data_IF_271251486383
#
_entry.id   IF_271251486383
#
_cell.length_a   1.000
_cell.length_b   1.000
_cell.length_c   1.000
_cell.angle_alpha   90.00
_cell.angle_beta   90.00
_cell.angle_gamma   90.00
#
_symmetry.space_group_name_H-M   'P 1'
#
loop_
_entity.id
_entity.type
_entity.pdbx_description
1 polymer ?
#
# COMPACT_ATOMS: atom_id res chain seq x y z
N UNK A 1 -29.75 27.48 -13.05
CA UNK A 1 -28.66 26.65 -13.00
C UNK A 1 -28.40 26.34 -14.35
N UNK A 2 -27.10 26.49 -15.12
CA UNK A 2 -26.84 26.09 -16.22
C UNK A 2 -26.60 24.49 -16.49
N UNK A 3 -27.19 23.74 -17.51
CA UNK A 3 -27.57 22.45 -17.84
C UNK A 3 -25.81 21.31 -17.64
N UNK A 4 -25.09 21.87 -18.14
CA UNK A 4 -23.40 22.02 -17.41
C UNK A 4 -23.29 21.63 -15.61
N UNK A 5 -23.87 22.42 -15.29
CA UNK A 5 -23.81 22.58 -13.82
C UNK A 5 -24.41 21.46 -13.44
N UNK A 6 -25.81 21.14 -13.96
CA UNK A 6 -26.72 19.59 -13.32
C UNK A 6 -26.01 18.65 -13.39
N UNK A 7 -25.28 18.74 -15.09
CA UNK A 7 -24.60 17.02 -15.36
C UNK A 7 -23.45 17.11 -14.32
N UNK A 8 -22.74 17.97 -14.21
CA UNK A 8 -21.41 17.61 -12.87
C UNK A 8 -21.86 17.40 -11.61
N UNK A 9 -22.96 18.14 -11.18
CA UNK A 9 -23.40 17.36 -10.03
C UNK A 9 -24.23 16.11 -9.58
N UNK A 10 -24.90 15.57 -10.90
CA UNK A 10 -25.50 14.31 -10.97
C UNK A 10 -24.06 13.25 -11.19
N UNK A 11 -23.71 13.53 -11.52
CA UNK A 11 -22.19 12.85 -12.07
C UNK A 11 -21.40 13.14 -10.58
N UNK A 12 -20.90 13.93 -9.51
CA UNK A 12 -20.73 13.83 -8.50
C UNK A 12 -21.45 13.18 -7.69
N UNK A 13 -22.59 13.45 -7.30
CA UNK A 13 -23.55 12.61 -6.67
C UNK A 13 -23.31 11.18 -6.85
N UNK A 14 -23.55 10.67 -8.07
CA UNK A 14 -23.83 9.43 -8.79
C UNK A 14 -22.02 8.41 -7.85
N UNK A 15 -20.85 9.29 -8.52
CA UNK A 15 -19.76 8.57 -8.06
C UNK A 15 -19.26 8.72 -6.67
N UNK A 16 -19.89 9.42 -5.59
CA UNK A 16 -20.20 9.43 -4.23
C UNK A 16 -20.61 8.24 -3.37
N UNK A 17 -22.15 8.37 -4.38
CA UNK A 17 -23.20 6.84 -4.01
C UNK A 17 -22.38 5.89 -4.48
N UNK A 18 -21.42 5.17 -5.15
CA UNK A 18 -20.45 4.38 -5.57
C UNK A 18 -19.76 4.15 -4.10
N UNK A 19 -18.89 5.06 -3.66
CA UNK A 19 -17.95 5.22 -2.93
C UNK A 19 -18.21 5.15 -1.77
N UNK A 20 -19.68 5.44 -1.54
CA UNK A 20 -20.46 5.42 -0.05
C UNK A 20 -20.93 3.62 -0.33
N UNK A 21 -21.11 3.10 -1.01
CA UNK A 21 -21.85 2.27 -1.49
C UNK A 21 -20.74 0.98 -0.94
N UNK A 22 -19.71 0.97 -1.66
CA UNK A 22 -18.64 0.19 -1.54
C UNK A 22 -17.71 -0.01 -0.78
N UNK A 23 -17.86 1.25 0.11
CA UNK A 23 -16.91 1.51 1.69
C UNK A 23 -17.95 0.92 2.78
N UNK A 24 -19.24 1.27 2.42
CA UNK A 24 -20.56 0.64 3.44
C UNK A 24 -20.56 -0.85 3.68
N UNK A 25 -20.52 -1.25 2.33
CA UNK A 25 -20.18 -3.07 1.96
C UNK A 25 -19.34 -3.72 2.94
N UNK A 26 -17.66 -2.86 2.61
CA UNK A 26 -16.82 -3.36 2.84
C UNK A 26 -16.78 -3.08 4.73
N UNK A 27 -17.32 -2.33 5.03
CA UNK A 27 -17.77 -2.08 6.73
C UNK A 27 -18.16 -2.89 7.19
N UNK A 28 -19.72 -3.21 6.53
CA UNK A 28 -20.17 -4.13 7.09
C UNK A 28 -19.80 -5.53 7.09
N UNK A 29 -19.29 -5.90 6.22
CA UNK A 29 -19.10 -7.57 5.88
C UNK A 29 -17.78 -7.39 6.56
N UNK A 30 -16.42 -6.71 6.96
CA UNK A 30 -15.29 -7.27 7.88
C UNK A 30 -14.95 -5.91 8.83
N UNK A 31 -15.00 -5.24 8.78
CA UNK A 31 -14.71 -4.03 9.86
C UNK A 31 -15.86 -3.33 11.17
N UNK A 32 -16.86 -3.55 10.77
CA UNK A 32 -18.23 -3.07 12.15
C UNK A 32 -17.80 -5.01 13.01
N UNK A 33 -17.55 -5.63 12.55
CA UNK A 33 -17.28 -6.63 13.58
C UNK A 33 -16.11 -6.61 14.36
N UNK A 34 -15.18 -6.12 14.04
CA UNK A 34 -14.24 -6.19 14.88
C UNK A 34 -13.46 -4.19 15.38
N UNK A 35 -14.78 -3.30 15.19
CA UNK A 35 -14.59 -1.67 15.78
C UNK A 35 -15.07 -2.04 17.22
N UNK A 36 -15.87 -3.03 17.94
CA UNK A 36 -16.32 -3.04 19.06
C UNK A 36 -15.20 -3.67 20.10
N UNK A 37 -14.15 -4.46 19.56
CA UNK A 37 -13.30 -4.53 20.57
C UNK A 37 -11.51 -4.07 20.22
N UNK A 38 -10.91 -3.39 21.72
CA UNK A 38 -10.26 -3.10 21.51
C UNK A 38 -8.77 -4.11 21.27
N UNK A 39 -8.22 -3.77 19.73
CA UNK A 39 -7.10 -4.54 19.48
C UNK A 39 -5.65 -4.59 20.18
N UNK A 40 -5.11 -4.84 20.13
CA UNK A 40 -3.32 -4.49 20.60
C UNK A 40 -2.72 -4.16 19.43
N UNK A 41 -1.94 -3.30 19.92
CA UNK A 41 -1.43 -1.96 18.70
C UNK A 41 -0.13 -1.67 18.93
N UNK A 42 0.58 -1.48 18.48
CA UNK A 42 2.14 -0.42 18.79
C UNK A 42 2.08 0.99 19.20
N UNK A 43 0.88 1.58 18.44
CA UNK A 43 0.41 2.60 18.50
C UNK A 43 0.12 3.24 20.17
N UNK A 44 -1.14 2.24 20.75
CA UNK A 44 -1.09 2.91 22.02
C UNK A 44 -0.25 3.22 22.95
N UNK A 45 0.32 2.23 23.37
CA UNK A 45 1.22 2.31 23.94
C UNK A 45 2.43 3.06 23.52
N UNK A 46 2.84 3.31 22.36
CA UNK A 46 3.58 4.31 22.10
C UNK A 46 3.73 5.73 22.25
N UNK A 47 2.35 6.12 22.02
CA UNK A 47 1.52 7.08 22.15
C UNK A 47 0.92 8.10 23.73
N UNK A 48 0.75 7.15 24.32
CA UNK A 48 0.52 7.40 25.87
C UNK A 48 1.99 7.51 26.25
N UNK A 49 2.89 6.79 26.11
CA UNK A 49 4.68 7.24 27.04
C UNK A 49 4.57 8.65 26.04
N UNK A 50 4.44 8.69 24.61
CA UNK A 50 4.95 10.00 24.27
C UNK A 50 4.25 11.27 25.13
N UNK A 51 2.91 11.28 25.38
CA UNK A 51 2.38 11.96 26.60
C UNK A 51 2.88 12.23 27.33
N UNK A 52 3.53 11.65 27.71
CA UNK A 52 4.07 11.42 29.32
C UNK A 52 5.72 12.31 29.52
N UNK A 53 6.35 12.29 28.08
CA UNK A 53 7.62 12.28 28.32
C UNK A 53 7.90 13.38 27.26
N UNK A 54 8.82 14.13 27.36
CA UNK A 54 9.57 15.60 26.48
C UNK A 54 9.79 14.79 25.08
N UNK A 55 9.30 15.56 24.50
CA UNK A 55 9.35 15.72 22.64
C UNK A 55 10.65 14.92 22.24
N UNK A 56 11.79 15.45 23.02
CA UNK A 56 13.44 15.24 22.40
C UNK A 56 13.44 13.44 22.81
N UNK A 57 12.73 12.94 23.22
CA UNK A 57 12.65 11.30 23.44
C UNK A 57 11.78 10.38 22.37
N UNK A 58 10.49 11.47 21.43
CA UNK A 58 9.98 10.39 20.45
C UNK A 58 10.53 9.90 19.51
N UNK A 59 11.90 10.55 19.22
CA UNK A 59 12.47 9.93 17.74
C UNK A 59 12.80 8.51 17.97
N UNK A 60 13.26 7.95 18.88
CA UNK A 60 13.66 6.82 19.27
C UNK A 60 12.87 5.70 20.02
N UNK A 61 11.45 6.36 20.65
CA UNK A 61 10.94 5.72 21.28
C UNK A 61 9.82 5.31 20.37
N UNK A 62 9.91 4.03 20.05
CA UNK A 62 8.80 3.57 19.39
C UNK A 62 9.01 1.62 19.92
N UNK A 63 7.42 1.21 20.13
CA UNK A 63 6.75 -0.16 20.41
C UNK A 63 7.67 -0.17 21.54
N UNK A 64 7.97 0.24 23.03
CA UNK A 64 8.83 0.11 24.09
C UNK A 64 7.71 -0.54 25.13
N UNK A 65 7.45 -1.90 25.52
CA UNK A 65 6.66 -2.14 26.88
C UNK A 65 7.40 -0.80 28.19
N UNK A 66 6.92 -0.43 28.79
CA UNK A 66 7.18 0.49 29.96
C UNK A 66 8.59 0.14 30.41
N UNK A 67 8.37 -1.37 30.83
CA UNK A 67 9.34 -2.28 31.56
C UNK A 67 10.80 -2.91 30.97
N UNK A 68 10.85 -2.45 29.25
CA UNK A 68 11.73 -2.14 28.58
C UNK A 68 13.03 -0.90 28.37
N UNK A 69 11.74 0.19 29.21
CA UNK A 69 12.35 1.62 28.83
C UNK A 69 13.00 1.74 30.72
N UNK A 70 12.37 1.22 31.49
CA UNK A 70 12.99 1.10 32.75
C UNK A 70 14.38 0.40 32.57
N UNK A 71 14.50 -0.87 31.96
CA UNK A 71 15.96 -1.47 31.91
C UNK A 71 16.24 -0.86 30.90
N UNK A 72 16.63 0.33 30.56
CA UNK A 72 17.65 1.26 29.73
C UNK A 72 17.56 0.90 28.26
N UNK A 73 15.62 -0.15 27.59
CA UNK A 73 16.37 -1.13 26.26
C UNK A 73 15.34 -0.13 25.53
N UNK A 74 15.50 0.53 24.45
CA UNK A 74 14.31 1.05 23.51
C UNK A 74 14.57 0.38 22.07
N UNK A 75 13.17 -0.28 21.63
CA UNK A 75 12.78 0.00 20.28
C UNK A 75 13.03 1.22 18.87
N UNK A 76 14.07 0.81 18.08
CA UNK A 76 14.35 1.90 17.32
C UNK A 76 14.13 1.80 15.74
N UNK A 77 12.85 0.87 15.39
CA UNK A 77 12.92 0.17 13.96
C UNK A 77 11.93 0.52 13.66
N UNK A 78 10.83 1.46 13.26
CA UNK A 78 9.90 2.33 13.25
C UNK A 78 10.35 3.56 12.41
N UNK A 79 10.27 3.36 11.06
CA UNK A 79 10.25 4.84 10.43
C UNK A 79 10.29 5.84 11.43
N UNK A 80 10.87 6.71 11.76
CA UNK A 80 10.22 8.06 12.37
C UNK A 80 9.15 8.71 12.30
N UNK A 81 8.94 9.06 11.01
CA UNK A 81 8.40 10.08 9.87
C UNK A 81 7.25 8.68 10.02
N UNK A 82 7.04 7.53 10.04
CA UNK A 82 5.76 7.24 10.60
C UNK A 82 4.98 7.28 11.56
N UNK A 83 5.47 7.21 12.98
CA UNK A 83 5.37 7.41 14.32
C UNK A 83 4.65 8.80 14.31
N UNK A 84 5.55 9.77 13.70
CA UNK A 84 4.93 11.42 13.54
C UNK A 84 3.93 11.31 13.16
N UNK A 85 3.77 10.98 11.88
CA UNK A 85 2.46 10.67 11.08
C UNK A 85 1.44 9.86 11.52
N UNK A 86 1.14 9.02 12.47
CA UNK A 86 0.17 8.43 12.66
C UNK A 86 0.19 9.01 14.04
N UNK A 87 0.68 9.35 14.91
CA UNK A 87 0.31 10.78 15.96
C UNK A 87 -0.34 11.49 15.63
N UNK A 88 0.08 12.75 15.05
CA UNK A 88 -0.21 13.49 14.14
C UNK A 88 -2.09 13.49 13.68
N UNK A 89 -2.41 12.19 13.16
CA UNK A 89 -3.22 11.57 13.17
C UNK A 89 -4.27 11.19 14.51
N UNK A 90 -3.63 10.22 15.26
CA UNK A 90 -4.20 9.86 16.42
C UNK A 90 -4.52 10.48 17.52
N UNK A 91 -4.03 11.51 17.99
CA UNK A 91 -3.66 12.28 19.17
C UNK A 91 -5.14 13.01 18.76
N UNK A 92 -5.40 14.43 17.76
CA UNK A 92 -6.60 14.52 17.78
C UNK A 92 -8.09 13.83 17.79
N UNK A 93 -7.81 12.52 16.99
CA UNK A 93 -8.76 11.66 17.46
C UNK A 93 -9.65 11.20 18.77
N UNK A 94 -8.25 10.93 19.08
CA UNK A 94 -8.12 11.23 21.37
C UNK A 94 -8.96 12.34 21.77
N UNK A 95 -8.54 13.09 21.60
CA UNK A 95 -8.94 14.32 22.28
C UNK A 95 -10.10 15.05 22.10
N UNK A 96 -10.65 14.94 20.62
CA UNK A 96 -11.79 15.28 20.46
C UNK A 96 -12.76 14.74 20.39
N UNK A 97 -12.51 13.42 20.52
CA UNK A 97 -13.57 11.90 20.57
C UNK A 97 -13.77 11.42 22.27
N UNK A 98 -12.72 12.00 23.09
CA UNK A 98 -12.75 11.77 24.47
C UNK A 98 -11.92 10.04 24.64
N UNK A 99 -11.72 9.21 22.88
CA UNK A 99 -11.50 7.78 23.44
C UNK A 99 -10.31 7.55 23.49
N UNK A 100 -9.82 6.38 23.89
CA UNK A 100 -8.41 5.69 24.03
C UNK A 100 -7.81 5.82 23.49
N UNK A 101 -6.40 5.63 23.06
CA UNK A 101 -5.19 5.35 21.78
C UNK A 101 -5.55 4.03 21.42
N UNK A 102 -6.35 2.94 21.94
CA UNK A 102 -6.60 1.79 21.58
C UNK A 102 -7.58 1.55 20.77
N UNK A 103 -8.50 2.89 21.16
CA UNK A 103 -10.18 2.61 19.78
C UNK A 103 -9.53 3.21 18.96
N UNK A 104 -8.82 4.90 18.94
CA UNK A 104 -8.57 5.98 18.36
C UNK A 104 -7.75 5.28 16.56
N UNK A 105 -6.82 4.22 16.94
CA UNK A 105 -6.39 3.40 16.42
C UNK A 105 -7.56 2.81 15.58
N UNK A 106 -8.26 2.14 15.52
CA UNK A 106 -9.51 1.84 14.67
C UNK A 106 -9.41 2.62 13.41
N UNK A 107 -9.61 3.97 13.23
CA UNK A 107 -9.91 4.89 12.20
C UNK A 107 -8.81 4.74 11.24
N UNK A 108 -7.32 4.10 11.50
CA UNK A 108 -6.29 4.11 10.65
C UNK A 108 -6.71 3.36 9.58
N UNK A 109 -7.16 1.91 9.77
CA UNK A 109 -7.29 1.35 9.04
C UNK A 109 -8.37 1.95 7.35
N UNK A 110 -9.62 2.24 7.72
CA UNK A 110 -10.29 3.08 7.04
C UNK A 110 -9.69 4.34 6.37
N UNK A 111 -9.00 5.47 7.44
CA UNK A 111 -8.08 6.17 6.61
C UNK A 111 -7.36 6.25 5.47
N UNK A 112 -6.47 5.10 5.81
CA UNK A 112 -5.42 4.23 4.78
C UNK A 112 -6.38 3.94 3.15
N UNK A 113 -7.35 3.04 3.69
CA UNK A 113 -8.10 2.55 2.61
C UNK A 113 -8.96 3.52 2.02
N UNK A 114 -9.66 4.35 2.42
CA UNK A 114 -9.93 6.28 1.98
C UNK A 114 -9.18 6.53 1.26
N UNK A 115 -7.38 6.64 1.56
CA UNK A 115 -6.15 7.49 1.05
C UNK A 115 -6.31 6.53 -0.35
N UNK A 116 -5.97 5.62 -0.11
CA UNK A 116 -5.64 4.45 -1.35
C UNK A 116 -6.80 4.65 -2.31
N UNK A 117 -7.68 4.32 -2.34
CA UNK A 117 -9.27 5.23 -3.35
C UNK A 117 -8.84 6.26 -3.95
N UNK A 118 -8.64 7.25 -2.79
CA UNK A 118 -8.89 8.56 -3.50
C UNK A 118 -7.72 8.83 -3.96
N UNK A 119 -6.91 8.27 -4.00
CA UNK A 119 -5.27 8.50 -4.46
C UNK A 119 -5.40 7.47 -6.15
N UNK A 120 -6.02 6.41 -6.14
CA UNK A 120 -5.75 6.04 -7.31
C UNK A 120 -7.40 6.38 -8.17
N UNK A 121 -8.36 7.22 -8.01
CA UNK A 121 -8.85 8.11 -8.80
C UNK A 121 -8.29 8.87 -9.16
N UNK A 122 -7.39 10.03 -7.89
CA UNK A 122 -7.26 11.21 -8.43
C UNK A 122 -6.18 10.72 -9.63
N UNK A 123 -5.32 9.71 -9.57
CA UNK A 123 -4.13 9.77 -10.33
C UNK A 123 -4.53 8.72 -11.88
N UNK A 124 -6.10 8.35 -12.02
CA UNK A 124 -6.92 8.45 -13.36
C UNK A 124 -7.89 8.97 -13.78
N UNK A 125 -7.30 10.79 -12.82
CA UNK A 125 -8.82 11.81 -13.05
C UNK A 125 -8.69 11.98 -14.62
N UNK A 126 -7.36 11.95 -15.69
CA UNK A 126 -7.74 12.19 -16.86
C UNK A 126 -8.50 11.24 -17.36
N UNK A 127 -7.99 9.85 -17.12
CA UNK A 127 -9.16 8.73 -17.96
C UNK A 127 -10.70 8.96 -17.79
N UNK A 128 -10.56 9.12 -16.37
CA UNK A 128 -12.58 9.51 -15.78
C UNK A 128 -12.92 10.16 -16.68
N UNK A 129 -11.93 11.39 -17.34
CA UNK A 129 -12.38 12.28 -17.93
C UNK A 129 -12.98 11.79 -19.41
N UNK A 130 -12.19 11.09 -19.78
CA UNK A 130 -12.64 10.42 -20.89
C UNK A 130 -13.20 9.34 -21.60
N UNK A 131 -13.12 8.40 -20.08
CA UNK A 131 -14.81 7.96 -20.12
C UNK A 131 -16.51 8.93 -20.46
N UNK A 132 -16.19 10.43 -20.27
CA UNK A 132 -17.47 10.95 -20.46
C UNK A 132 -18.18 10.95 -22.41
N UNK A 133 -17.41 10.57 -23.07
CA UNK A 133 -17.70 9.91 -24.04
C UNK A 133 -18.45 8.41 -24.40
N UNK A 134 -18.37 7.64 -23.37
CA UNK A 134 -18.83 6.20 -23.32
C UNK A 134 -20.37 6.34 -22.71
N UNK A 135 -21.37 5.64 -22.90
CA UNK A 135 -22.39 5.14 -22.99
C UNK A 135 -22.98 5.56 -21.19
N UNK A 136 -23.93 6.28 -20.89
CA UNK A 136 -23.91 6.57 -19.20
C UNK A 136 -23.73 4.88 -18.64
N UNK A 137 -24.53 4.40 -19.25
CA UNK A 137 -24.75 2.67 -18.40
C UNK A 137 -23.40 1.99 -18.02
N UNK A 138 -22.71 2.08 -19.39
CA UNK A 138 -20.88 1.33 -19.82
C UNK A 138 -20.38 2.46 -18.81
N UNK A 139 -20.17 3.67 -18.35
CA UNK A 139 -19.04 4.46 -17.92
C UNK A 139 -19.41 4.11 -16.32
N UNK A 140 -20.75 4.12 -15.86
CA UNK A 140 -21.05 4.10 -14.16
C UNK A 140 -20.94 2.41 -13.92
N UNK A 141 -21.09 1.54 -14.55
CA UNK A 141 -20.66 0.31 -15.00
C UNK A 141 -18.95 -0.15 -14.59
N UNK A 142 -18.30 1.07 -15.50
CA UNK A 142 -16.52 0.86 -15.07
C UNK A 142 -16.25 1.38 -14.34
N UNK A 143 -17.15 2.96 -13.33
CA UNK A 143 -16.29 3.65 -12.46
C UNK A 143 -16.96 2.60 -11.15
N UNK A 144 -18.37 2.00 -11.15
CA UNK A 144 -18.39 1.41 -10.05
C UNK A 144 -17.88 -0.16 -9.48
N UNK A 145 -17.47 -0.51 -11.29
CA UNK A 145 -16.36 -1.81 -10.62
C UNK A 145 -14.83 -1.04 -10.11
N UNK A 146 -14.57 -0.41 -11.00
CA UNK A 146 -13.06 0.20 -10.30
C UNK A 146 -13.25 0.58 -8.82
N UNK A 147 -14.26 0.97 -8.32
CA UNK A 147 -14.33 1.46 -6.67
C UNK A 147 -14.28 0.37 -6.13
N UNK A 148 -15.05 -0.87 -6.53
CA UNK A 148 -15.06 -1.40 -5.89
C UNK A 148 -14.30 -2.45 -5.85
N UNK A 149 -13.13 -2.88 -7.24
CA UNK A 149 -11.99 -3.37 -7.15
C UNK A 149 -10.83 -2.29 -6.14
N UNK A 150 -10.80 -0.97 -6.07
CA UNK A 150 -10.17 -0.23 -5.18
C UNK A 150 -10.37 -0.53 -3.84
N UNK A 151 -12.01 -0.27 -3.29
CA UNK A 151 -12.54 -0.37 -1.49
C UNK A 151 -12.51 -1.58 -1.27
N UNK A 152 -12.99 -2.80 -2.47
CA UNK A 152 -12.91 -4.07 -1.61
C UNK A 152 -11.58 -5.11 -1.49
N UNK A 153 -10.33 -4.29 -1.87
CA UNK A 153 -9.13 -5.01 -1.60
C UNK A 153 -8.44 -5.59 -0.54
N UNK A 154 -9.06 -7.33 -0.29
CA UNK A 154 -8.98 -7.75 0.72
C UNK A 154 -7.95 -7.59 1.16
N UNK A 155 -6.75 -8.00 0.83
CA UNK A 155 -5.40 -8.62 1.34
C UNK A 155 -5.02 -6.84 1.95
N UNK A 156 -5.33 -5.70 1.51
CA UNK A 156 -5.19 -4.69 2.38
C UNK A 156 -5.95 -4.31 3.47
N UNK A 157 -7.49 -4.90 3.23
CA UNK A 157 -7.95 -4.76 4.81
C UNK A 157 -7.43 -5.86 5.57
N UNK A 158 -7.29 -7.12 5.14
CA UNK A 158 -6.60 -8.38 6.24
C UNK A 158 -5.36 -7.59 6.87
N UNK A 159 -4.28 -7.52 6.15
CA UNK A 159 -3.37 -6.24 6.37
C UNK A 159 -3.73 -5.25 7.65
N UNK A 160 -4.52 -4.43 7.11
CA UNK A 160 -5.23 -3.27 8.28
C UNK A 160 -5.58 -3.74 9.18
N UNK A 161 -6.50 -4.58 9.14
CA UNK A 161 -7.39 -5.53 10.34
C UNK A 161 -7.06 -5.64 10.92
N UNK A 162 -6.75 -7.42 10.70
CA UNK A 162 -6.17 -8.60 11.53
C UNK A 162 -4.51 -8.44 11.82
N UNK A 163 -3.56 -8.13 11.08
CA UNK A 163 -2.19 -8.22 11.30
C UNK A 163 -1.87 -7.06 11.91
N UNK A 164 -1.96 -5.77 11.25
CA UNK A 164 -0.81 -4.66 10.77
C UNK A 164 -1.77 -3.18 10.67
N UNK A 165 -2.01 -2.66 11.72
CA UNK A 165 -2.85 -1.49 11.54
C UNK A 165 -1.59 -0.03 11.13
N UNK A 166 -0.29 -0.36 11.60
CA UNK A 166 1.39 0.46 11.70
C UNK A 166 1.80 -0.11 9.83
N UNK A 167 1.01 -0.82 9.35
CA UNK A 167 1.96 -1.28 7.74
C UNK A 167 2.10 0.59 7.01
N UNK A 168 3.36 0.88 6.76
CA UNK A 168 3.56 2.03 6.46
C UNK A 168 4.48 1.34 4.84
N UNK A 169 3.78 0.28 4.62
CA UNK A 169 4.27 -0.49 3.26
C UNK A 169 3.13 0.07 1.91
N UNK A 170 2.10 0.55 2.68
CA UNK A 170 0.85 1.03 1.77
C UNK A 170 0.73 1.89 1.08
N UNK A 171 0.90 2.93 1.79
CA UNK A 171 1.35 4.23 1.21
C UNK A 171 2.49 4.83 0.58
N UNK A 172 3.47 3.90 0.99
CA UNK A 172 4.83 4.06 0.24
C UNK A 172 4.59 2.68 -1.21
N UNK A 173 4.07 1.80 -1.30
CA UNK A 173 3.36 1.13 -2.68
C UNK A 173 2.25 2.12 -3.56
N UNK A 174 1.43 2.81 -2.86
CA UNK A 174 0.66 3.87 -3.64
C UNK A 174 1.67 4.77 -4.28
N UNK A 175 2.79 5.71 -3.25
CA UNK A 175 3.66 6.63 -4.03
C UNK A 175 4.80 5.94 -5.34
N UNK A 176 4.67 4.61 -5.25
CA UNK A 176 5.47 3.83 -5.86
C UNK A 176 4.57 3.74 -7.54
N UNK A 177 3.24 3.31 -7.33
CA UNK A 177 2.42 3.14 -8.58
C UNK A 177 2.60 4.64 -8.95
N UNK A 178 2.38 5.67 -8.18
CA UNK A 178 2.15 7.04 -9.33
C UNK A 178 3.60 7.19 -10.00
N UNK A 179 4.60 6.72 -9.50
CA UNK A 179 5.92 7.27 -10.16
C UNK A 179 6.10 6.39 -11.04
N UNK A 180 5.92 5.12 -11.23
CA UNK A 180 5.27 4.15 -12.36
C UNK A 180 4.67 4.42 -14.07
N UNK A 181 3.55 5.25 -13.44
CA UNK A 181 2.78 5.42 -13.69
C UNK A 181 2.85 7.09 -14.32
N UNK A 182 3.16 8.18 -13.77
CA UNK A 182 3.96 9.47 -14.43
C UNK A 182 5.05 9.66 -15.13
N UNK A 183 5.53 8.28 -15.22
CA UNK A 183 6.93 8.38 -16.13
C UNK A 183 7.50 9.05 -15.35
N UNK A 184 7.67 9.57 -13.74
CA UNK A 184 8.58 9.34 -13.14
C UNK A 184 8.56 11.27 -12.90
N UNK A 185 7.94 11.80 -13.58
CA UNK A 185 8.35 13.39 -13.64
C UNK A 185 7.80 14.01 -12.28
N UNK A 186 8.86 14.38 -10.99
CA UNK A 186 8.81 14.68 -10.07
C UNK A 186 9.55 14.17 -9.20
N UNK A 187 10.95 13.04 -9.70
CA UNK A 187 11.59 11.93 -9.15
C UNK A 187 11.96 12.62 -7.19
N UNK A 188 13.03 13.04 -7.28
CA UNK A 188 13.56 13.43 -6.13
C UNK A 188 12.28 13.30 -4.66
N UNK A 189 11.21 14.84 -5.19
CA UNK A 189 10.47 14.43 -3.75
C UNK A 189 9.50 13.54 -3.19
N UNK A 190 8.94 12.37 -4.56
CA UNK A 190 8.71 11.17 -3.75
C UNK A 190 9.72 9.99 -3.38
N UNK A 191 10.78 10.01 -3.99
CA UNK A 191 12.09 9.31 -3.55
C UNK A 191 12.20 9.40 -2.30
N UNK A 192 11.96 11.40 -1.71
CA UNK A 192 12.44 11.49 -0.38
C UNK A 192 11.23 10.85 0.53
N UNK A 193 9.80 11.17 0.03
CA UNK A 193 8.66 10.67 0.89
C UNK A 193 8.99 9.17 0.88
N UNK A 194 9.18 8.18 0.20
CA UNK A 194 9.58 7.12 0.34
C UNK A 194 11.00 6.63 1.56
N UNK A 195 12.16 7.16 1.12
CA UNK A 195 12.65 6.93 2.38
C UNK A 195 12.58 6.96 3.70
N UNK A 196 11.85 8.72 3.62
CA UNK A 196 11.57 8.96 4.98
C UNK A 196 10.15 7.54 6.24
N UNK A 197 9.41 7.15 5.09
CA UNK A 197 8.55 6.40 5.32
C UNK A 197 8.52 5.08 5.33
N UNK A 198 9.36 4.70 3.87
CA UNK A 198 9.40 2.97 3.93
C UNK A 198 10.97 2.87 3.13
N UNK A 199 11.74 2.93 4.10
CA UNK A 199 13.52 2.67 3.47
C UNK A 199 13.78 1.68 2.35
N UNK A 200 12.78 0.73 2.96
CA UNK A 200 12.99 -0.42 2.20
C UNK A 200 12.37 -0.70 0.55
N UNK A 201 11.82 0.50 0.37
CA UNK A 201 11.52 0.42 -1.16
C UNK A 201 12.70 1.49 -2.15
N UNK A 202 13.93 2.18 -1.44
CA UNK A 202 14.83 2.56 -1.78
C UNK A 202 15.98 1.49 -3.08
N UNK A 203 16.16 0.59 -2.19
CA UNK A 203 16.56 -0.11 -3.85
C UNK A 203 15.87 -0.29 -4.91
N UNK A 204 14.41 -0.81 -4.90
CA UNK A 204 13.61 -0.82 -6.19
C UNK A 204 13.81 0.63 -6.60
N UNK A 205 13.68 2.16 -5.86
CA UNK A 205 13.78 3.54 -6.55
C UNK A 205 14.82 3.19 -6.90
N UNK A 206 16.29 2.68 -6.92
CA UNK A 206 17.33 3.10 -6.92
C UNK A 206 17.53 2.24 -8.35
N UNK A 207 16.78 0.60 -8.87
CA UNK A 207 17.05 0.07 -9.66
C UNK A 207 16.33 0.68 -11.04
N UNK A 208 15.49 1.32 -10.51
CA UNK A 208 14.04 2.01 -11.44
C UNK A 208 15.00 2.88 -12.65
N UNK A 209 15.42 3.72 -11.80
CA UNK A 209 16.17 4.58 -12.34
C UNK A 209 17.23 4.81 -13.34
N UNK A 210 18.01 3.43 -12.78
CA UNK A 210 19.20 3.45 -13.80
C UNK A 210 18.94 2.69 -14.90
N UNK A 211 17.68 2.60 -15.40
CA UNK A 211 16.58 2.61 -17.26
C UNK A 211 16.80 3.81 -17.61
N UNK A 212 17.20 5.17 -17.08
CA UNK A 212 17.11 5.99 -18.06
C UNK A 212 17.28 7.94 -17.15
N UNK A 213 18.25 8.47 -17.68
CA UNK A 213 19.04 9.97 -17.51
C UNK A 213 19.77 9.71 -16.67
N UNK A 214 20.82 9.28 -16.43
CA UNK A 214 22.22 8.48 -15.65
C UNK A 214 22.22 10.21 -14.55
N UNK A 215 22.85 11.10 -15.10
CA UNK A 215 23.13 12.07 -14.15
C UNK A 215 22.34 12.91 -13.03
N UNK A 216 21.20 13.30 -13.35
CA UNK A 216 19.67 13.71 -12.38
C UNK A 216 19.43 12.71 -10.81
N UNK A 217 19.97 11.08 -12.19
CA UNK A 217 19.14 10.52 -11.54
C UNK A 217 20.17 9.98 -10.19
N UNK A 218 21.60 9.75 -10.54
CA UNK A 218 22.47 9.30 -10.19
C UNK A 218 22.64 10.33 -8.29
N UNK A 219 22.14 11.91 -8.78
CA UNK A 219 22.05 12.49 -7.38
C UNK A 219 20.74 12.18 -6.71
N UNK A 220 19.46 11.96 -7.28
CA UNK A 220 18.40 11.63 -6.80
C UNK A 220 18.72 10.20 -5.84
N UNK A 221 19.54 9.54 -6.56
CA UNK A 221 19.94 7.75 -5.24
C UNK A 221 20.25 8.31 -4.22
N UNK A 222 21.28 9.64 -4.94
CA UNK A 222 22.41 9.43 -3.58
C UNK A 222 21.82 10.28 -2.30
N UNK A 223 20.84 11.39 -2.52
CA UNK A 223 20.22 11.98 -1.96
C UNK A 223 19.12 10.97 -1.10
N UNK A 224 18.19 10.15 -1.79
CA UNK A 224 16.96 9.16 -1.08
C UNK A 224 17.86 8.44 -0.32
N UNK A 225 18.97 7.64 -0.34
CA UNK A 225 19.96 6.59 0.07
C UNK A 225 20.08 7.16 1.21
N UNK A 226 20.74 8.62 1.43
CA UNK A 226 21.40 9.17 2.32
C UNK A 226 19.92 9.55 3.48
N UNK A 227 19.35 9.87 3.02
CA UNK A 227 18.01 10.22 3.88
C UNK A 227 17.24 8.84 4.33
N UNK A 228 17.15 7.98 3.38
CA UNK A 228 17.02 6.89 4.10
C UNK A 228 17.66 5.79 5.16
N UNK A 229 19.33 5.95 5.19
CA UNK A 229 20.31 5.72 5.71
C UNK A 229 19.93 6.57 7.38
N UNK A 230 19.66 8.16 7.00
CA UNK A 230 19.61 8.85 8.12
C UNK A 230 18.02 8.33 8.84
N UNK A 231 17.10 8.09 8.06
CA UNK A 231 15.42 7.12 8.65
C UNK A 231 15.55 6.01 9.61
N UNK A 232 17.08 5.04 9.05
CA UNK A 232 17.19 4.16 9.74
C UNK A 232 18.02 4.45 10.98
N UNK A 233 19.28 5.08 10.82
CA UNK A 233 20.24 5.08 11.84
C UNK A 233 20.09 6.16 12.98
N UNK A 234 19.35 7.27 12.77
CA UNK A 234 19.40 8.48 13.69
C UNK A 234 18.34 7.81 14.65
N UNK A 235 17.34 6.95 14.45
CA UNK A 235 16.57 6.49 16.07
C UNK A 235 17.73 6.00 16.90
N UNK A 236 18.52 5.24 16.39
CA UNK A 236 19.39 4.19 16.60
C UNK A 236 21.00 5.31 17.68
N UNK A 237 21.43 6.08 16.84
CA UNK A 237 22.14 6.96 17.44
C UNK A 237 21.68 7.82 18.42
N UNK A 238 20.33 8.68 18.76
CA UNK A 238 19.72 9.05 19.43
C UNK A 238 19.57 7.80 20.67
N UNK A 239 19.02 6.93 20.65
CA UNK A 239 19.31 6.36 21.52
C UNK A 239 20.18 6.06 22.28
N UNK A 240 21.30 5.45 21.70
CA UNK A 240 22.68 5.49 22.20
C UNK A 240 23.74 6.99 22.87
N UNK A 241 23.17 7.89 22.39
CA UNK A 241 23.15 9.24 22.82
C UNK A 241 22.60 9.23 24.46
N UNK A 242 21.11 9.26 24.52
CA UNK A 242 20.52 9.35 25.34
C UNK A 242 20.91 7.90 26.46
N UNK A 243 21.91 7.13 26.52
CA UNK A 243 21.92 6.11 27.31
C UNK A 243 21.03 4.96 27.29
N UNK A 244 20.51 4.60 25.91
CA UNK A 244 19.74 3.44 25.45
C UNK A 244 20.52 2.31 25.23
N UNK A 245 20.44 1.21 25.07
CA UNK A 245 20.44 0.25 24.74
C UNK A 245 19.62 0.18 23.57
N UNK A 246 19.80 -0.18 22.32
CA UNK A 246 18.67 -0.19 21.23
C UNK A 246 18.29 -1.77 20.95
N UNK A 247 17.02 -2.49 21.45
CA UNK A 247 16.62 -3.60 20.60
C UNK A 247 16.69 -3.85 19.37
N UNK A 248 17.60 -4.48 18.66
CA UNK A 248 17.66 -4.51 17.54
C UNK A 248 15.99 -5.53 16.84
N UNK A 249 15.34 -4.58 15.41
CA UNK A 249 14.05 -5.03 15.54
C UNK A 249 13.98 -6.77 15.21
N UNK A 250 13.16 -7.43 15.91
CA UNK A 250 13.06 -8.44 15.40
C UNK A 250 11.78 -8.32 14.02
N UNK A 251 11.47 -7.10 13.91
CA UNK A 251 11.69 -7.10 12.29
C UNK A 251 11.95 -6.94 10.62
N UNK A 252 13.38 -6.68 11.16
CA UNK A 252 14.19 -6.52 10.03
C UNK A 252 15.51 -7.55 10.30
N UNK A 253 15.89 -7.97 11.60
CA UNK A 253 17.01 -8.72 11.87
C UNK A 253 16.43 -10.36 12.62
N UNK A 254 15.17 -10.80 12.05
CA UNK A 254 14.90 -12.04 11.81
C UNK A 254 15.12 -12.05 10.07
N UNK A 255 15.73 -11.57 8.98
CA UNK A 255 16.11 -11.64 7.76
C UNK A 255 16.80 -12.44 7.25
N UNK A 256 17.56 -13.53 7.97
CA UNK A 256 19.03 -14.19 7.27
C UNK A 256 19.91 -13.34 7.55
N UNK A 257 19.80 -12.05 7.58
CA UNK A 257 21.21 -11.50 8.33
C UNK A 257 22.05 -11.85 9.79
N UNK A 258 21.27 -12.91 10.40
CA UNK A 258 22.07 -13.60 11.55
C UNK A 258 22.47 -15.18 10.88
N UNK A 259 22.37 -15.40 9.15
CA UNK A 259 22.54 -16.76 8.72
C UNK A 259 22.05 -17.62 9.27
N UNK A 260 21.01 -17.78 9.97
CA UNK A 260 19.46 -18.16 10.36
C UNK A 260 18.85 -18.65 8.95
N UNK A 261 18.26 -20.23 8.88
CA UNK A 261 17.29 -20.41 7.98
C UNK A 261 15.98 -20.89 9.04
N UNK A 262 15.80 -21.01 10.19
CA UNK A 262 15.02 -21.50 10.84
C UNK A 262 13.52 -21.08 10.23
N UNK A 263 13.57 -19.95 9.57
CA UNK A 263 11.78 -19.61 9.22
C UNK A 263 11.71 -19.70 7.57
N UNK A 264 12.90 -19.92 6.99
CA UNK A 264 12.91 -20.02 5.40
C UNK A 264 14.02 -21.51 4.91
N UNK A 265 13.60 -22.30 4.11
CA UNK A 265 14.46 -23.35 3.00
C UNK A 265 15.19 -22.54 1.74
N UNK A 266 14.48 -21.46 1.47
CA UNK A 266 14.85 -20.49 0.02
C UNK A 266 14.09 -19.61 -0.09
N UNK A 267 14.69 -18.75 -1.08
CA UNK A 267 13.99 -17.46 -1.48
C UNK A 267 12.87 -17.83 -2.27
N UNK A 268 12.47 -18.91 -2.90
CA UNK A 268 11.21 -19.71 -3.77
C UNK A 268 10.33 -19.46 -2.51
N UNK A 269 10.42 -20.37 -1.33
CA UNK A 269 9.98 -20.78 -0.02
C UNK A 269 9.28 -19.19 0.51
N UNK A 270 9.97 -18.41 0.62
CA UNK A 270 9.49 -17.50 1.56
C UNK A 270 8.40 -16.32 0.18
N UNK A 271 8.55 -16.56 -0.81
CA UNK A 271 7.61 -16.12 -1.71
C UNK A 271 6.58 -17.05 -2.02
N UNK A 272 6.51 -18.14 -2.16
CA UNK A 272 5.55 -18.95 -2.90
C UNK A 272 4.28 -19.64 -1.39
N UNK A 273 5.51 -19.96 -0.17
CA UNK A 273 4.82 -20.82 0.92
C UNK A 273 5.12 -20.11 2.33
N UNK A 274 5.30 -19.28 2.59
CA UNK A 274 5.71 -18.53 3.82
C UNK A 274 5.61 -19.47 5.13
N UNK A 275 6.88 -19.57 6.48
CA UNK A 275 6.68 -20.72 6.72
C UNK A 275 6.02 -20.44 8.63
N UNK A 276 5.24 -19.37 8.36
CA UNK A 276 4.26 -19.41 9.53
C UNK A 276 2.48 -19.73 9.06
N UNK A 277 1.91 -20.28 10.05
CA UNK A 277 0.40 -20.76 9.56
C UNK A 277 -0.40 -19.56 9.07
N UNK A 278 0.09 -18.61 8.51
CA UNK A 278 -0.76 -17.69 7.61
C UNK A 278 -0.92 -18.37 6.18
N UNK A 279 -1.86 -18.79 5.68
CA UNK A 279 -2.31 -19.77 4.51
C UNK A 279 -2.46 -18.70 3.72
N UNK A 280 -1.45 -18.03 2.78
CA UNK A 280 -0.67 -16.62 1.90
C UNK A 280 -2.03 -17.16 1.03
N UNK A 281 -3.30 -15.86 0.72
CA UNK A 281 -3.90 -16.39 0.08
C UNK A 281 -3.75 -16.19 -1.24
N UNK A 282 -4.02 -17.23 -1.95
CA UNK A 282 -2.96 -17.50 -3.59
C UNK A 282 -4.04 -16.30 -4.16
N UNK A 283 -5.07 -15.88 -3.43
CA UNK A 283 -4.95 -14.43 -4.33
C UNK A 283 -4.03 -13.29 -4.34
N UNK A 284 -3.08 -13.25 -3.45
CA UNK A 284 -1.82 -12.66 -3.75
C UNK A 284 -1.02 -12.70 -5.13
N UNK A 285 -1.42 -13.61 -5.68
CA UNK A 285 -0.74 -13.51 -7.19
C UNK A 285 -1.71 -13.52 -8.06
N UNK A 286 -3.23 -13.79 -7.86
CA UNK A 286 -4.28 -13.15 -8.67
C UNK A 286 -4.14 -11.99 -9.02
N UNK A 287 -3.79 -10.98 -8.21
CA UNK A 287 -3.57 -9.55 -8.66
C UNK A 287 -2.68 -9.50 -10.12
N UNK A 288 -1.65 -9.51 -9.68
CA UNK A 288 -0.55 -9.77 -10.63
C UNK A 288 -0.69 -10.30 -12.02
N UNK A 289 -1.48 -11.54 -11.92
CA UNK A 289 -1.63 -12.37 -12.73
C UNK A 289 -2.87 -11.63 -13.78
N UNK A 290 -4.22 -11.20 -12.83
CA UNK A 290 -5.07 -10.25 -13.60
C UNK A 290 -4.49 -8.93 -14.40
N UNK A 291 -3.55 -8.06 -13.55
CA UNK A 291 -3.09 -7.13 -13.72
C UNK A 291 -2.04 -7.00 -15.41
N UNK A 292 -1.94 -7.98 -15.58
CA UNK A 292 -1.03 -8.36 -16.93
C UNK A 292 -1.71 -8.67 -18.31
N UNK A 293 -3.39 -9.30 -17.84
CA UNK A 293 -4.45 -9.39 -18.67
C UNK A 293 -4.54 -8.50 -19.62
N UNK A 294 -4.69 -7.11 -19.44
CA UNK A 294 -4.67 -5.62 -20.27
C UNK A 294 -3.65 -5.68 -21.19
N UNK A 295 -2.67 -5.64 -20.81
CA UNK A 295 -1.08 -5.99 -21.16
C UNK A 295 -0.95 -7.34 -22.49
N UNK A 296 -1.71 -8.33 -22.49
CA UNK A 296 -1.94 -9.41 -23.41
C UNK A 296 -2.63 -9.21 -24.72
N UNK A 297 -4.01 -8.27 -23.95
CA UNK A 297 -4.98 -7.79 -24.89
C UNK A 297 -4.59 -7.29 -25.81
N UNK A 298 -3.58 -6.27 -25.37
CA UNK A 298 -3.71 -4.70 -26.45
C UNK A 298 -2.35 -5.24 -27.12
N UNK A 299 -1.20 -6.21 -26.76
CA UNK A 299 -0.12 -6.35 -27.21
C UNK A 299 -0.90 -7.57 -29.21
N UNK A 300 -1.88 -8.25 -28.96
CA UNK A 300 -2.54 -9.24 -29.62
C UNK A 300 -2.48 -8.06 -31.12
N UNK A 301 -2.45 -7.02 -30.66
CA UNK A 301 -3.47 -6.10 -31.91
C UNK A 301 -2.27 -5.31 -32.15
N UNK A 302 -1.71 -5.04 -33.52
CA UNK A 302 -0.63 -4.26 -34.18
C UNK A 302 -0.71 -2.93 -33.71
N UNK A 303 -1.55 -2.47 -33.84
CA UNK A 303 -1.71 -1.12 -33.94
C UNK A 303 -1.65 -0.61 -32.25
N UNK A 304 -1.94 -1.14 -31.10
CA UNK A 304 -1.77 -1.25 -30.17
C UNK A 304 -0.29 -1.95 -29.40
N UNK A 305 0.17 -2.40 -30.12
CA UNK A 305 1.29 -3.43 -29.25
C UNK A 305 2.19 -2.57 -28.93
N UNK A 306 2.61 -1.29 -28.78
CA UNK A 306 3.58 -0.99 -28.26
C UNK A 306 3.04 0.15 -26.85
N UNK A 307 1.38 0.03 -26.91
CA UNK A 307 1.05 0.14 -25.36
C UNK A 307 1.17 -1.05 -24.27
N UNK A 308 0.82 -1.82 -25.45
CA UNK A 308 0.54 -3.46 -24.57
C UNK A 308 2.21 -4.04 -23.74
N UNK A 309 3.11 -3.45 -24.68
CA UNK A 309 4.78 -3.31 -23.53
C UNK A 309 4.87 -2.70 -22.70
N UNK A 310 3.96 -1.46 -23.06
CA UNK A 310 3.78 -0.04 -21.67
C UNK A 310 3.28 -0.65 -21.19
N UNK A 311 2.04 -1.63 -20.59
CA UNK A 311 1.34 -2.09 -19.91
C UNK A 311 2.38 -3.43 -19.10
N UNK A 312 2.78 -4.09 -19.81
CA UNK A 312 3.83 -5.26 -19.64
C UNK A 312 5.17 -4.47 -18.32
N UNK A 313 5.78 -3.46 -18.76
CA UNK A 313 6.89 -2.55 -18.45
C UNK A 313 6.88 -1.87 -16.95
N UNK A 314 5.37 -1.49 -17.12
CA UNK A 314 4.69 -1.09 -15.79
C UNK A 314 4.53 -1.77 -15.05
N UNK A 315 3.83 -3.31 -15.48
CA UNK A 315 3.67 -4.23 -14.45
C UNK A 315 4.82 -5.00 -13.67
N UNK A 316 5.82 -4.83 -15.06
CA UNK A 316 7.46 -5.81 -14.37
C UNK A 316 8.09 -4.34 -13.27
N UNK A 317 8.02 -3.29 -13.02
CA UNK A 317 8.35 -2.06 -12.62
C UNK A 317 7.79 -2.19 -11.24
N UNK A 318 6.18 -2.28 -11.34
CA UNK A 318 5.87 -2.47 -9.94
C UNK A 318 5.73 -3.71 -9.38
N UNK A 319 5.88 -5.10 -9.55
CA UNK A 319 6.99 -5.97 -8.43
C UNK A 319 8.37 -5.30 -8.42
N UNK A 320 9.16 -5.05 -9.00
CA UNK A 320 10.68 -4.71 -7.93
C UNK A 320 10.52 -4.59 -6.50
N UNK A 321 9.72 -3.46 -5.82
CA UNK A 321 9.47 -3.49 -4.44
C UNK A 321 9.38 -4.63 -3.92
N UNK A 322 8.05 -5.56 -4.46
CA UNK A 322 8.21 -6.63 -3.69
C UNK A 322 9.49 -7.43 -3.79
N UNK A 323 9.95 -8.20 -4.96
CA UNK A 323 11.54 -9.07 -5.07
C UNK A 323 12.70 -7.91 -4.57
N UNK A 324 12.81 -7.16 -4.02
CA UNK A 324 14.05 -6.74 -3.89
C UNK A 324 13.63 -6.99 -2.09
N UNK A 325 12.21 -6.63 -1.67
CA UNK A 325 12.14 -7.11 -0.58
C UNK A 325 12.25 -8.55 0.10
N UNK A 326 11.87 -9.29 -0.97
CA UNK A 326 12.11 -10.92 -0.84
C UNK A 326 13.65 -11.03 -0.94
N UNK A 327 14.21 -10.80 -2.34
CA UNK A 327 15.64 -10.76 -2.37
C UNK A 327 16.80 -10.60 -0.82
N UNK A 328 16.28 -9.46 -0.39
CA UNK A 328 16.84 -8.94 0.56
C UNK A 328 16.58 -9.44 2.23
N UNK A 329 15.33 -9.34 2.10
CA UNK A 329 14.62 -10.07 3.50
C UNK A 329 13.89 -11.11 3.45
N UNK A 330 14.53 -12.40 2.47
CA UNK A 330 13.28 -13.35 2.76
C UNK A 330 12.81 -13.74 3.43
N UNK A 331 13.38 -13.98 4.59
CA UNK A 331 13.25 -14.16 6.64
C UNK A 331 11.58 -13.69 6.47
N UNK A 332 11.94 -12.47 6.48
CA UNK A 332 11.15 -11.05 7.01
C UNK A 332 9.66 -11.50 6.35
N UNK A 333 9.78 -11.74 4.54
CA UNK A 333 8.82 -11.86 3.38
C UNK A 333 8.21 -13.40 4.10
N UNK A 334 8.79 -14.41 4.56
CA UNK A 334 8.74 -16.05 5.14
C UNK A 334 7.73 -15.32 6.28
N UNK A 335 8.03 -14.41 7.32
CA UNK A 335 7.79 -14.59 9.09
C UNK A 335 6.26 -13.42 9.01
N UNK A 336 6.16 -12.56 7.81
CA UNK A 336 5.52 -11.32 7.82
C UNK A 336 5.15 -10.83 6.29
N UNK A 337 4.44 -12.07 5.88
CA UNK A 337 3.55 -11.84 4.38
C UNK A 337 2.20 -10.60 4.68
N UNK A 338 1.72 -10.71 5.46
CA UNK A 338 1.24 -9.44 5.90
C UNK A 338 1.78 -8.06 5.59
N UNK A 339 2.80 -7.77 6.01
CA UNK A 339 3.83 -6.74 5.62
C UNK A 339 3.97 -6.60 4.06
N UNK A 340 4.54 -7.70 3.66
CA UNK A 340 4.95 -7.49 2.06
C UNK A 340 4.29 -7.70 0.73
N UNK A 341 2.90 -8.17 1.37
CA UNK A 341 2.09 -8.37 -0.05
C UNK A 341 1.44 -7.32 -0.37
N UNK A 342 1.34 -6.27 0.54
CA UNK A 342 0.72 -4.86 -0.21
C UNK A 342 1.64 -4.64 -1.03
N UNK A 343 2.92 -5.11 -1.18
CA UNK A 343 4.11 -4.26 -2.18
C UNK A 343 3.76 -5.08 -3.68
N UNK A 344 2.94 -5.89 -3.28
CA UNK A 344 2.65 -6.65 -4.76
C UNK A 344 1.15 -6.21 -5.12
N UNK A 345 -0.03 -6.87 -4.00
CA UNK A 345 -0.90 -6.33 -4.66
C UNK A 345 -1.60 -4.77 -4.63
N UNK A 346 -1.36 -4.28 -3.90
CA UNK A 346 -1.90 -2.70 -3.96
C UNK A 346 -1.46 -2.26 -5.67
N UNK A 347 -0.27 -2.47 -6.12
CA UNK A 347 0.38 -1.79 -7.42
C UNK A 347 -0.47 -2.25 -8.21
N UNK A 348 -0.69 -3.90 -8.76
CA UNK A 348 -1.26 -5.06 -8.90
C UNK A 348 -2.91 -4.32 -9.45
N UNK A 349 -3.77 -4.47 -8.06
CA UNK A 349 -5.09 -3.06 -7.84
C UNK A 349 -5.23 -2.23 -8.74
N UNK A 350 -3.75 -0.95 -8.36
CA UNK A 350 -3.95 0.19 -9.35
C UNK A 350 -4.33 -0.13 -10.59
N UNK A 351 -3.11 -0.72 -11.29
CA UNK A 351 -2.84 -1.27 -12.65
C UNK A 351 -4.45 -1.98 -13.16
N UNK A 352 -5.10 -2.62 -12.67
CA UNK A 352 -6.30 -3.17 -13.13
C UNK A 352 -7.28 -1.73 -12.81
N UNK A 353 -7.71 -1.12 -12.11
CA UNK A 353 -8.01 -0.16 -12.31
C UNK A 353 -7.98 0.84 -13.40
N UNK A 354 -6.70 0.98 -13.44
CA UNK A 354 -6.12 2.09 -14.62
C UNK A 354 -6.49 1.42 -15.87
N UNK A 355 -6.53 0.21 -15.85
CA UNK A 355 -7.06 -0.70 -17.64
C UNK A 355 -8.49 -0.60 -17.66
N UNK A 356 -9.20 -0.64 -16.35
CA UNK A 356 -10.44 -1.04 -16.26
C UNK A 356 -11.02 1.00 -16.83
N UNK A 357 -10.35 1.49 -16.32
CA UNK A 357 -10.92 2.75 -16.58
C UNK A 357 -9.92 3.51 -18.19
N UNK A 358 -9.15 2.68 -19.10
CA UNK A 358 -8.83 2.67 -20.12
C UNK A 358 -10.03 2.37 -21.24
N UNK A 359 -10.47 3.72 -22.23
CA UNK A 359 -11.93 3.39 -23.30
C UNK A 359 -11.53 2.69 -24.09
N UNK A 360 -9.91 2.44 -24.60
CA UNK A 360 -9.52 2.10 -25.39
C UNK A 360 -9.09 0.61 -25.64
N UNK A 361 -8.60 0.15 -24.70
CA UNK A 361 -8.56 -1.37 -23.69
C UNK A 361 -9.88 -1.79 -23.55
N UNK A 362 -10.92 -1.02 -23.00
CA UNK A 362 -12.29 -1.39 -22.60
C UNK A 362 -12.78 -1.84 -23.93
N UNK A 363 -12.68 -1.17 -25.15
CA UNK A 363 -13.23 -1.32 -26.43
C UNK A 363 -12.44 -2.52 -27.16
N UNK A 364 -10.89 -2.46 -27.08
CA UNK A 364 -10.41 -3.99 -27.02
C UNK A 364 -10.80 -5.22 -26.93
N UNK A 365 -11.24 -4.97 -25.34
CA UNK A 365 -11.75 -6.42 -25.07
C UNK A 365 -13.32 -6.10 -25.47
N UNK A 366 -13.45 -6.00 -26.35
CA UNK A 366 -15.26 -6.47 -26.80
C UNK A 366 -15.07 -7.73 -27.40
N UNK A 367 -16.49 -8.08 -27.28
CA UNK A 367 -17.15 -9.76 -27.64
C UNK A 367 -16.60 -10.38 -26.17
N UNK A 368 -15.81 -12.01 -26.98
CA UNK A 368 -15.64 -13.54 -25.68
C UNK A 368 -14.11 -12.43 -24.90
N UNK A 369 -13.44 -12.03 -25.28
CA UNK A 369 -12.15 -11.33 -24.05
C UNK A 369 -12.88 -10.55 -23.66
N UNK A 370 -14.33 -9.93 -23.24
CA UNK A 370 -14.92 -8.90 -22.42
C UNK A 370 -15.86 -9.01 -21.69
N UNK A 371 -16.16 -10.21 -21.74
CA UNK A 371 -16.98 -11.28 -21.29
C UNK A 371 -16.20 -12.16 -20.11
N UNK A 372 -15.15 -12.75 -20.74
CA UNK A 372 -14.37 -13.57 -19.81
C UNK A 372 -13.67 -12.26 -19.25
N UNK A 373 -12.87 -10.83 -19.07
CA UNK A 373 -12.38 -10.00 -18.70
C UNK A 373 -13.66 -9.94 -16.93
N UNK A 374 -14.51 -9.45 -17.57
CA UNK A 374 -16.14 -9.00 -16.65
C UNK A 374 -16.09 -10.10 -15.56
N UNK A 375 -16.49 -11.36 -16.15
CA UNK A 375 -16.36 -12.60 -15.13
C UNK A 375 -14.92 -12.59 -14.50
N UNK A 376 -13.86 -12.57 -14.62
CA UNK A 376 -12.70 -12.39 -13.94
C UNK A 376 -12.65 -11.04 -12.96
N UNK A 377 -12.86 -9.78 -13.17
CA UNK A 377 -13.08 -9.12 -12.65
C UNK A 377 -14.14 -9.66 -11.46
N UNK A 378 -15.58 -9.71 -11.46
CA UNK A 378 -16.54 -10.49 -10.79
C UNK A 378 -16.05 -11.22 -9.86
N UNK A 379 -15.27 -12.50 -10.48
CA UNK A 379 -14.88 -13.26 -9.64
C UNK A 379 -13.76 -12.56 -8.86
N UNK A 380 -12.89 -11.95 -9.10
CA UNK A 380 -12.11 -11.32 -8.10
C UNK A 380 -12.67 -10.89 -7.10
N UNK A 381 -13.63 -9.74 -7.60
CA UNK A 381 -14.46 -8.98 -6.54
C UNK A 381 -15.30 -9.96 -5.77
N UNK A 382 -15.78 -10.56 -6.38
CA UNK A 382 -16.25 -11.70 -5.26
C UNK A 382 -15.44 -12.48 -4.50
N UNK A 383 -14.46 -12.75 -4.43
CA UNK A 383 -13.54 -13.52 -3.55
C UNK A 383 -13.29 -12.82 -2.69
N UNK A 384 -12.66 -11.81 -2.80
CA UNK A 384 -12.08 -10.30 -2.04
C UNK A 384 -13.74 -9.90 -0.87
N UNK A 385 -14.80 -10.09 -1.22
CA UNK A 385 -15.94 -10.03 -0.32
C UNK A 385 -16.17 -11.14 0.19
N UNK A 386 -16.04 -12.38 -0.31
CA UNK A 386 -15.83 -13.65 0.61
C UNK A 386 -15.15 -13.33 1.72
N UNK A 387 -13.51 -13.33 1.42
CA UNK A 387 -12.51 -13.40 2.23
C UNK A 387 -12.56 -12.65 3.50
N UNK A 388 -13.58 -11.05 3.31
CA UNK A 388 -13.24 -9.78 4.27
C UNK A 388 -14.83 -10.16 5.13
N UNK A 389 -15.72 -11.21 4.83
CA UNK A 389 -16.59 -11.86 5.76
C UNK A 389 -16.26 -12.54 6.57
N UNK A 390 -15.26 -13.42 6.10
CA UNK A 390 -14.67 -14.49 6.82
C UNK A 390 -13.50 -14.30 7.56
#
# INVERSE_FOLDING_TARGET
>A
MSEIRRHRWAAAAAFSGMVIFWFGIVLFLGATRMFYAPAPGVFPNTFLWWEAVPLSRHLFLGKSLQTGVFSGVVYTSYPAALLIASYAVLAPVKHVFGLSYELAQNVVAPLLAGTFTAAVFFWNRGRIKDLSTEPPLRRWSLMGAATGLAAAHAPLWITLLGFNRDNFHIPASLVFCQLVVSEMRGYAGWGFVLALFAPTHVPAWALIGLGGRAKRWARSVVIVGTVAALSFFLPKWLAAAAGYRSTPSHFLFRTGLDGSTLYMTSILQAAWHPSREVDRLWLVWLYPAAALVPAFVLARSPSHRARGFGYFRDAALLVIPYLCTVIMFPQFTSIHPYLTDPLLTCPATALLIRSSLDSEIVRSMEGPVGVAWTLGAAALLMTNLVSLSQ
#
